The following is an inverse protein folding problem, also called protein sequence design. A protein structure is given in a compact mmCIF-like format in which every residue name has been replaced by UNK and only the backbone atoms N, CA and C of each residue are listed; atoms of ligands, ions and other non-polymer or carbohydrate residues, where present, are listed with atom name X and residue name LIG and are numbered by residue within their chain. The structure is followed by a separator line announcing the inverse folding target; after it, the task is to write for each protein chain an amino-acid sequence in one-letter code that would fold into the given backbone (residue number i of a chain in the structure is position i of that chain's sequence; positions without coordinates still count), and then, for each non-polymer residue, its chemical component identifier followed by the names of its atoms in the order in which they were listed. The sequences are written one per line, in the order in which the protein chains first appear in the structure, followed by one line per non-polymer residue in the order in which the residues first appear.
data_IF_520379826371
#
_entry.id   IF_520379826371
#
_cell.length_a   1.000
_cell.length_b   1.000
_cell.length_c   1.000
_cell.angle_alpha   90.00
_cell.angle_beta   90.00
_cell.angle_gamma   90.00
#
_symmetry.space_group_name_H-M   'P 1'
#
loop_
_entity.id
_entity.type
_entity.pdbx_description
1 polymer ?
#
# COMPACT_ATOMS: atom_id res chain seq x y z
N UNK A 1 15.06 -14.07 -4.45
CA UNK A 1 15.48 -13.07 -3.72
C UNK A 1 14.18 -11.95 -3.63
N UNK A 2 13.92 -11.49 -2.52
CA UNK A 2 12.46 -10.35 -2.21
C UNK A 2 12.66 -9.43 -3.40
N UNK A 3 12.11 -8.97 -4.35
CA UNK A 3 11.69 -8.62 -5.62
C UNK A 3 12.01 -6.48 -4.62
N UNK A 4 13.35 -6.19 -4.69
CA UNK A 4 13.66 -5.16 -3.97
C UNK A 4 12.71 -3.46 -4.90
N UNK A 5 11.89 -3.57 -4.17
CA UNK A 5 11.02 -2.27 -4.45
C UNK A 5 11.95 -1.01 -4.22
N UNK A 6 11.72 -0.22 -5.62
CA UNK A 6 12.32 1.11 -5.58
C UNK A 6 12.56 1.98 -4.02
N UNK A 7 13.64 2.28 -3.87
CA UNK A 7 14.19 3.05 -2.28
C UNK A 7 13.15 4.14 -1.92
N UNK A 8 12.16 4.86 -2.79
CA UNK A 8 11.14 5.55 -2.07
C UNK A 8 9.80 4.61 -1.65
N UNK A 9 9.92 3.19 -1.40
CA UNK A 9 8.93 2.25 -0.70
C UNK A 9 10.10 1.74 0.66
N UNK A 10 9.06 2.05 1.46
CA UNK A 10 9.33 1.22 2.93
C UNK A 10 8.13 0.53 4.05
N UNK A 11 8.34 -0.39 4.34
CA UNK A 11 7.58 -1.07 5.27
C UNK A 11 7.93 -0.46 6.80
N UNK A 12 6.47 -0.22 7.28
CA UNK A 12 6.53 -0.04 8.51
C UNK A 12 5.65 -1.22 9.06
N UNK A 13 6.24 -1.88 10.86
CA UNK A 13 5.34 -2.75 11.29
C UNK A 13 4.85 -1.99 12.34
N UNK A 14 3.69 -1.92 12.70
CA UNK A 14 3.50 -1.71 14.03
C UNK A 14 3.03 -2.53 15.33
N UNK A 15 2.31 -2.11 16.18
CA UNK A 15 2.73 -2.93 17.94
C UNK A 15 1.37 -3.99 17.44
N UNK A 16 0.73 -3.68 16.92
CA UNK A 16 -0.10 -5.01 16.11
C UNK A 16 0.11 -6.27 15.45
N UNK A 17 1.08 -5.81 14.88
CA UNK A 17 1.83 -7.18 13.66
C UNK A 17 1.12 -6.36 12.65
N UNK A 18 0.61 -5.31 12.41
CA UNK A 18 0.39 -4.91 10.90
C UNK A 18 1.52 -4.14 9.89
N UNK A 19 1.74 -4.78 8.56
CA UNK A 19 2.37 -4.12 8.03
C UNK A 19 2.08 -2.95 6.91
N UNK A 20 2.87 -2.10 6.93
CA UNK A 20 1.81 -0.98 6.25
C UNK A 20 2.77 -0.56 5.21
N UNK A 21 2.98 -0.37 4.04
CA UNK A 21 3.70 0.24 3.05
C UNK A 21 3.43 1.02 2.17
N UNK A 22 4.53 2.13 2.53
CA UNK A 22 4.28 3.54 2.51
C UNK A 22 5.09 3.51 0.98
N UNK A 23 4.81 4.89 0.14
CA UNK A 23 5.49 5.17 -1.17
C UNK A 23 6.00 7.26 -0.35
N UNK A 24 6.84 7.43 -0.23
CA UNK A 24 7.45 8.18 0.68
C UNK A 24 6.71 8.80 1.83
N UNK A 25 5.82 9.52 1.98
CA UNK A 25 4.87 9.82 3.37
C UNK A 25 3.38 9.05 3.07
N UNK A 26 3.00 8.50 1.77
CA UNK A 26 1.81 8.51 1.51
C UNK A 26 1.89 6.61 1.63
N UNK A 27 0.67 6.28 2.73
CA UNK A 27 0.07 4.76 2.53
C UNK A 27 -0.51 3.98 1.30
N UNK A 28 0.58 3.70 1.09
CA UNK A 28 0.01 2.60 0.02
C UNK A 28 -0.87 1.58 0.07
N UNK A 29 -1.03 0.51 0.85
CA UNK A 29 -1.23 -0.56 1.25
C UNK A 29 -1.23 -1.66 2.59
N UNK A 30 -1.98 -1.61 3.62
CA UNK A 30 -1.51 -2.50 4.72
C UNK A 30 -1.79 -3.72 4.88
N UNK A 31 -0.81 -4.84 5.21
CA UNK A 31 -0.93 -6.12 5.26
C UNK A 31 -1.92 -6.28 6.97
N UNK A 32 -2.92 -6.92 7.45
CA UNK A 32 -3.49 -7.15 8.65
C UNK A 32 -4.04 -7.99 9.26
N UNK A 33 -4.71 -8.83 10.08
CA UNK A 33 -5.60 -9.98 10.66
C UNK A 33 -6.57 -9.56 10.30
N UNK A 34 -7.68 -10.02 9.87
CA UNK A 34 -8.63 -10.07 9.89
C UNK A 34 -9.69 -11.28 9.70
N UNK A 35 -10.30 -11.36 11.00
CA UNK A 35 -11.20 -12.61 11.33
C UNK A 35 -10.82 -13.87 10.69
N UNK A 36 -9.59 -13.94 11.21
CA UNK A 36 -8.46 -15.18 11.78
C UNK A 36 -7.34 -15.34 10.34
N UNK A 37 -7.86 -14.99 9.71
CA UNK A 37 -7.00 -14.72 8.43
C UNK A 37 -6.37 -13.45 8.09
N UNK A 38 -5.61 -13.03 7.15
CA UNK A 38 -4.64 -11.78 6.59
C UNK A 38 -5.31 -11.60 5.57
N UNK A 39 -4.92 -9.99 5.42
CA UNK A 39 -5.71 -9.81 4.01
C UNK A 39 -4.67 -8.70 3.52
N UNK A 40 -4.52 -8.17 2.34
CA UNK A 40 -3.75 -6.65 2.10
C UNK A 40 -4.59 -6.32 1.53
N UNK A 41 -5.00 -4.66 2.08
CA UNK A 41 -5.49 -3.77 1.52
C UNK A 41 -4.73 -2.69 1.02
N UNK A 42 -5.76 -2.20 -0.11
CA UNK A 42 -4.56 -0.95 -1.13
C UNK A 42 -5.75 -0.13 -0.52
N UNK A 43 -4.89 1.05 -0.33
CA UNK A 43 -5.36 2.60 0.16
C UNK A 43 -5.04 3.39 -1.07
N UNK A 44 -3.88 3.25 -1.36
CA UNK A 44 -3.56 4.19 -2.83
C UNK A 44 -3.87 3.51 -4.23
N UNK A 45 -4.69 3.41 -4.82
CA UNK A 45 -5.34 3.20 -5.84
C UNK A 45 -6.01 4.15 -6.60
N UNK A 46 -5.92 3.72 -8.19
CA UNK A 46 -6.29 5.07 -8.84
C UNK A 46 -8.03 4.65 -8.68
N UNK A 47 -8.56 5.88 -9.13
CA UNK A 47 -9.97 6.51 -8.64
C UNK A 47 -10.67 5.71 -9.38
N UNK A 48 -9.79 5.66 -10.49
CA UNK A 48 -11.28 4.52 -11.91
C UNK A 48 -11.08 3.39 -11.10
N UNK A 49 -10.59 2.33 -10.23
CA UNK A 49 -10.45 1.20 -9.95
C UNK A 49 -11.00 1.02 -8.41
N UNK A 50 -11.59 -0.03 -7.93
CA UNK A 50 -12.19 -0.27 -6.75
C UNK A 50 -10.76 -0.89 -6.00
N UNK A 51 -10.44 0.00 -4.95
CA UNK A 51 -9.21 -0.53 -3.91
C UNK A 51 -9.10 -2.05 -3.73
N UNK A 52 -8.27 -2.70 -4.34
CA UNK A 52 -8.45 -4.49 -3.76
C UNK A 52 -8.12 -4.91 -2.30
N UNK A 53 -9.05 -5.57 -1.83
CA UNK A 53 -9.01 -6.21 -0.85
C UNK A 53 -8.52 -7.67 -0.94
N UNK A 54 -7.26 -8.11 -0.74
CA UNK A 54 -6.89 -9.82 -1.22
C UNK A 54 -6.33 -10.61 0.28
N UNK A 55 -7.25 -11.13 0.16
CA UNK A 55 -7.36 -12.50 0.73
C UNK A 55 -5.49 -13.48 0.95
N UNK A 56 -4.61 -13.56 2.08
CA UNK A 56 -3.24 -13.75 2.31
C UNK A 56 -3.22 -14.97 3.03
N UNK A 57 -2.32 -15.79 2.90
CA UNK A 57 -1.61 -17.10 3.89
C UNK A 57 -1.28 -16.92 5.00
N UNK A 58 -0.51 -15.40 5.11
CA UNK A 58 0.38 -15.06 6.15
C UNK A 58 0.93 -13.39 5.58
N UNK A 59 1.70 -12.86 7.25
CA UNK A 59 1.82 -11.59 7.08
C UNK A 59 3.22 -11.64 5.67
N UNK A 60 3.78 -12.46 5.55
CA UNK A 60 5.08 -12.06 4.66
C UNK A 60 4.70 -12.79 3.12
N UNK A 61 3.33 -13.46 3.04
CA UNK A 61 3.02 -13.65 1.90
C UNK A 61 2.06 -12.55 1.33
N UNK A 62 1.33 -11.38 2.10
CA UNK A 62 0.79 -10.44 2.08
C UNK A 62 1.78 -9.19 1.56
N UNK A 63 3.21 -9.00 2.42
CA UNK A 63 4.25 -8.50 1.81
C UNK A 63 5.24 -8.17 0.87
N UNK A 64 4.82 -9.56 0.29
CA UNK A 64 5.38 -10.74 -0.91
C UNK A 64 4.81 -10.10 -1.96
N UNK A 65 3.29 -10.42 -2.04
CA UNK A 65 1.91 -10.06 -2.79
C UNK A 65 2.30 -8.21 -3.23
N UNK A 66 2.17 -7.33 -1.84
CA UNK A 66 2.13 -6.09 -1.54
C UNK A 66 3.51 -5.58 -2.66
N UNK A 67 4.61 -6.17 -2.20
CA UNK A 67 5.65 -5.37 -2.88
C UNK A 67 5.60 -5.89 -4.14
N UNK A 68 5.28 -7.11 -5.00
CA UNK A 68 5.31 -7.25 -6.35
C UNK A 68 3.90 -6.44 -6.73
N UNK A 69 2.50 -6.15 -6.43
CA UNK A 69 1.67 -5.27 -7.00
C UNK A 69 2.21 -3.77 -7.17
N UNK A 70 2.77 -3.30 -5.86
CA UNK A 70 3.81 -2.28 -5.82
C UNK A 70 4.92 -1.30 -6.62
N UNK A 71 5.41 -2.46 -6.98
CA UNK A 71 6.65 -2.84 -8.58
C UNK A 71 5.89 -2.62 -9.87
N UNK A 72 4.85 -3.30 -9.81
CA UNK A 72 4.47 -3.32 -11.46
C UNK A 72 3.76 -1.60 -11.29
N UNK A 73 3.20 -1.12 -10.68
CA UNK A 73 2.40 0.25 -10.46
C UNK A 73 3.45 1.48 -10.18
N UNK A 74 4.87 1.06 -9.83
CA UNK A 74 5.47 2.20 -9.61
C UNK A 74 5.48 3.69 -10.06
N UNK A 75 5.23 3.57 -11.53
CA UNK A 75 5.03 4.43 -12.41
C UNK A 75 3.76 5.54 -11.90
N UNK A 76 2.73 4.54 -11.85
CA UNK A 76 1.37 5.18 -11.97
C UNK A 76 0.96 5.70 -10.54
N UNK A 77 1.52 4.89 -9.34
CA UNK A 77 2.01 4.79 -7.27
C UNK A 77 2.72 6.53 -7.66
N UNK A 78 3.45 7.13 -8.46
CA UNK A 78 4.27 8.23 -7.79
C UNK A 78 3.78 9.32 -8.57
N UNK A 79 2.83 8.73 -9.67
CA UNK A 79 1.79 9.72 -10.27
C UNK A 79 0.50 10.29 -9.39
N UNK A 80 0.16 9.32 -8.34
CA UNK A 80 -1.04 9.66 -7.65
C UNK A 80 -0.75 9.89 -6.19
N UNK A 81 0.65 9.79 -6.07
CA UNK A 81 1.46 10.79 -4.86
C UNK A 81 1.89 12.03 -5.15
N UNK A 82 2.50 12.14 -6.37
CA UNK A 82 2.45 13.78 -6.84
C UNK A 82 0.99 14.26 -7.24
N UNK A 83 0.30 13.85 -7.52
CA UNK A 83 -1.50 14.51 -7.78
C UNK A 83 -1.82 14.85 -6.27
N UNK A 84 -1.80 14.16 -5.20
CA UNK A 84 -2.16 14.26 -3.83
C UNK A 84 -1.53 15.13 -3.64
N UNK A 85 -0.31 15.61 -3.56
CA UNK A 85 0.15 16.50 -3.01
C UNK A 85 -0.29 17.86 -3.63
N UNK A 86 -0.59 18.01 -4.66
CA UNK A 86 -0.94 18.83 -5.14
C UNK A 86 -2.22 19.25 -5.39
N UNK A 87 -3.27 18.40 -4.60
CA UNK A 87 -4.84 18.91 -3.90
C UNK A 87 -4.68 19.64 -2.67
N UNK A 88 -5.00 21.34 -2.94
CA UNK A 88 -5.36 21.72 -1.80
C UNK A 88 -6.60 21.33 -0.78
N UNK A 89 -5.95 21.26 0.18
CA UNK A 89 -6.88 20.60 1.27
C UNK A 89 -8.06 21.68 0.94
N UNK A 90 -8.94 20.70 0.26
CA UNK A 90 -10.48 21.52 0.52
C UNK A 90 -10.73 21.27 1.88
N UNK A 91 -10.84 22.42 2.68
CA UNK A 91 -11.64 22.68 3.73
C UNK A 91 -12.77 22.61 3.78
N UNK A 92 -13.78 21.50 3.66
CA UNK A 92 -15.43 21.99 3.28
C UNK A 92 -15.49 22.42 4.66
N UNK A 93 -16.73 23.87 4.05
CA UNK A 93 -17.83 24.62 5.23
C UNK A 93 -17.94 24.07 6.23
#
# INVERSE_FOLDING_TARGET
MPSKLPDCFHWVEDEAGRQRLFLHNIEVLEVRQQRGGWVVQVHLNDSQLPAPMVAVRSPAAGMRWGARWSKLRAPQLAALVAGRRHEPRQTCP
#
